data_IF_363290359209
#
_entry.id   IF_363290359209
#
_cell.length_a   1.000
_cell.length_b   1.000
_cell.length_c   1.000
_cell.angle_alpha   90.00
_cell.angle_beta   90.00
_cell.angle_gamma   90.00
#
_symmetry.space_group_name_H-M   'P 1'
#
loop_
_entity.id
_entity.type
_entity.pdbx_description
1 polymer ?
#
# COMPACT_ATOMS: atom_id res chain seq x y z
N UNK A 1 31.59 -32.14 23.45
CA UNK A 1 30.64 -33.36 22.82
C UNK A 1 29.60 -33.71 24.04
N UNK A 2 28.91 -33.07 24.18
CA UNK A 2 27.51 -33.71 25.16
C UNK A 2 26.43 -34.10 24.08
N UNK A 3 25.92 -35.40 24.64
CA UNK A 3 25.49 -36.11 23.60
C UNK A 3 23.61 -35.70 24.37
N UNK A 4 23.12 -35.15 23.76
CA UNK A 4 21.73 -34.66 23.57
C UNK A 4 21.02 -36.18 23.65
N UNK A 5 20.01 -36.60 25.19
CA UNK A 5 18.97 -37.39 25.25
C UNK A 5 18.12 -37.21 24.57
N UNK A 6 17.49 -37.39 23.65
CA UNK A 6 16.06 -37.54 23.40
C UNK A 6 14.77 -38.37 24.04
N UNK A 7 14.16 -37.72 25.14
CA UNK A 7 13.26 -38.36 25.58
C UNK A 7 12.22 -38.55 24.46
N UNK A 8 11.58 -39.37 24.31
CA UNK A 8 10.53 -40.40 23.91
C UNK A 8 9.34 -40.22 24.86
N UNK A 9 8.62 -39.52 24.99
CA UNK A 9 7.54 -39.42 25.54
C UNK A 9 6.50 -38.59 25.58
N UNK A 10 5.32 -38.23 24.31
CA UNK A 10 4.02 -38.01 24.62
C UNK A 10 3.70 -38.53 23.62
N UNK A 11 2.82 -39.55 23.08
CA UNK A 11 2.04 -39.90 21.95
C UNK A 11 0.27 -39.09 22.28
N UNK A 12 0.09 -38.00 21.88
CA UNK A 12 -1.31 -37.73 21.78
C UNK A 12 -1.68 -37.94 20.30
N UNK A 13 -2.34 -39.23 20.02
CA UNK A 13 -3.22 -39.54 18.19
C UNK A 13 -4.53 -38.68 17.98
N UNK A 14 -4.35 -37.40 17.69
CA UNK A 14 -5.70 -36.75 17.50
C UNK A 14 -5.49 -37.48 15.77
N UNK A 15 -6.52 -38.21 15.65
CA UNK A 15 -6.90 -38.50 13.89
C UNK A 15 -7.72 -37.94 13.16
N UNK A 16 -6.39 -36.80 12.66
CA UNK A 16 -6.88 -36.06 11.37
C UNK A 16 -7.74 -36.72 10.35
N UNK A 17 -9.10 -36.45 10.73
CA UNK A 17 -10.34 -36.59 9.37
C UNK A 17 -9.51 -36.00 8.38
N UNK A 18 -9.22 -36.37 7.26
CA UNK A 18 -9.11 -35.94 6.23
C UNK A 18 -10.06 -35.42 5.04
N UNK A 19 -10.58 -34.15 4.54
CA UNK A 19 -11.71 -33.76 3.68
C UNK A 19 -10.90 -33.64 2.14
N UNK A 20 -11.03 -34.43 1.20
CA UNK A 20 -10.39 -34.49 0.03
C UNK A 20 -11.19 -33.28 -1.10
N UNK A 21 -9.79 -32.60 -0.93
CA UNK A 21 -10.85 -31.64 -2.55
C UNK A 21 -10.29 -30.54 -2.79
N UNK A 22 -9.02 -29.66 -2.14
CA UNK A 22 -8.42 -28.60 -2.51
C UNK A 22 -6.89 -28.68 -2.59
N UNK A 23 -6.11 -27.98 -3.77
CA UNK A 23 -4.86 -27.59 -3.97
C UNK A 23 -4.46 -26.80 -3.04
N UNK A 24 -2.89 -27.15 -2.47
CA UNK A 24 -2.36 -26.40 -1.71
C UNK A 24 -2.80 -26.35 0.20
N UNK A 25 -3.30 -27.07 0.63
CA UNK A 25 -3.47 -27.69 1.91
C UNK A 25 -2.67 -28.18 2.65
N UNK A 26 -1.61 -27.16 2.85
CA UNK A 26 -0.19 -27.23 4.20
C UNK A 26 -0.44 -26.23 4.57
N UNK A 27 -1.12 -26.14 5.55
CA UNK A 27 -0.90 -24.82 6.72
C UNK A 27 -0.63 -25.94 7.58
N UNK A 28 0.85 -26.34 7.76
CA UNK A 28 1.35 -27.34 8.71
C UNK A 28 1.71 -26.04 9.78
N UNK A 29 1.19 -26.30 10.63
CA UNK A 29 1.79 -25.73 12.27
C UNK A 29 3.05 -25.91 12.52
N UNK A 30 3.69 -24.97 13.07
CA UNK A 30 5.09 -25.33 13.46
C UNK A 30 5.27 -26.35 14.19
N UNK A 31 6.56 -27.77 13.98
CA UNK A 31 6.30 -28.34 14.63
C UNK A 31 7.17 -28.38 15.90
N UNK A 32 8.16 -27.57 16.01
CA UNK A 32 8.83 -26.96 16.84
C UNK A 32 9.88 -25.33 16.39
N UNK A 33 9.34 -24.40 17.89
CA UNK A 33 10.18 -23.55 17.47
C UNK A 33 11.11 -23.23 18.72
N UNK A 34 12.40 -22.62 18.45
CA UNK A 34 13.34 -22.83 19.40
C UNK A 34 13.29 -21.44 19.86
N UNK A 35 13.01 -21.25 21.16
CA UNK A 35 12.93 -19.76 22.03
C UNK A 35 14.09 -18.73 21.54
N UNK A 36 15.56 -19.38 21.24
CA UNK A 36 16.26 -18.98 21.94
C UNK A 36 17.05 -18.29 20.68
N UNK A 37 16.52 -18.41 19.28
CA UNK A 37 17.05 -18.70 17.91
C UNK A 37 15.68 -17.95 16.86
N UNK A 38 14.85 -18.16 17.44
CA UNK A 38 13.57 -17.94 16.44
C UNK A 38 13.49 -19.18 15.59
N UNK A 39 14.34 -20.02 15.23
CA UNK A 39 14.20 -20.97 14.02
C UNK A 39 13.17 -21.45 14.41
N UNK A 40 12.24 -22.14 12.96
CA UNK A 40 11.21 -22.63 13.13
C UNK A 40 11.19 -23.89 12.18
N UNK A 41 10.79 -25.27 12.23
CA UNK A 41 10.66 -26.11 11.55
C UNK A 41 9.21 -26.61 11.03
N UNK A 42 9.06 -26.75 9.91
CA UNK A 42 8.57 -26.54 8.74
C UNK A 42 8.37 -27.70 8.05
N UNK A 43 7.06 -28.63 7.84
CA UNK A 43 6.80 -29.58 7.34
C UNK A 43 6.82 -29.07 5.43
N UNK A 44 7.63 -29.53 4.77
CA UNK A 44 6.88 -29.06 3.17
C UNK A 44 5.52 -30.21 2.68
N UNK A 45 4.90 -29.74 2.17
CA UNK A 45 3.60 -30.32 1.02
C UNK A 45 4.53 -31.85 0.59
N UNK A 46 6.05 -31.97 0.38
CA UNK A 46 6.77 -33.31 0.38
C UNK A 46 7.00 -34.28 1.43
N UNK A 47 6.15 -33.65 2.60
CA UNK A 47 6.65 -34.48 3.80
C UNK A 47 7.67 -33.90 4.55
N UNK A 48 9.48 -33.57 3.68
CA UNK A 48 10.55 -33.61 4.20
C UNK A 48 10.76 -32.29 5.36
N UNK A 49 11.20 -32.03 6.62
CA UNK A 49 11.67 -30.85 7.16
C UNK A 49 12.42 -30.27 6.88
N UNK A 50 11.78 -29.08 6.98
CA UNK A 50 12.65 -27.81 6.62
C UNK A 50 12.52 -26.56 7.59
N UNK A 51 14.10 -26.73 8.34
CA UNK A 51 14.56 -25.41 8.82
C UNK A 51 13.95 -23.77 8.52
N UNK A 52 13.46 -23.05 8.52
CA UNK A 52 13.57 -21.63 8.47
C UNK A 52 14.01 -21.09 9.48
N UNK A 53 14.88 -19.87 9.13
CA UNK A 53 15.74 -19.19 9.21
C UNK A 53 14.58 -18.26 10.38
N UNK A 54 15.28 -18.17 11.33
CA UNK A 54 15.20 -17.20 13.23
C UNK A 54 15.09 -15.83 13.03
N UNK A 55 14.70 -15.49 13.34
CA UNK A 55 15.39 -13.75 13.31
C UNK A 55 15.77 -13.66 15.23
N UNK A 56 16.57 -13.75 15.20
CA UNK A 56 17.13 -13.83 16.57
C UNK A 56 16.46 -12.07 17.22
N UNK A 57 16.68 -11.93 18.78
CA UNK A 57 15.83 -10.78 19.58
C UNK A 57 16.96 -9.59 19.14
N UNK A 58 18.38 -9.87 19.13
CA UNK A 58 19.41 -9.09 18.57
C UNK A 58 19.30 -8.71 17.51
N UNK A 59 18.76 -9.43 16.43
CA UNK A 59 18.37 -9.04 14.70
C UNK A 59 17.04 -7.86 15.06
N UNK A 60 16.49 -8.41 15.60
CA UNK A 60 14.63 -7.64 15.50
C UNK A 60 15.13 -6.24 16.11
N UNK A 61 15.53 -6.25 17.52
CA UNK A 61 15.98 -5.07 17.83
C UNK A 61 16.95 -3.73 16.92
N UNK A 62 17.86 -4.84 16.73
CA UNK A 62 18.29 -3.78 15.36
C UNK A 62 18.00 -3.24 14.23
N UNK A 63 16.90 -3.97 13.80
CA UNK A 63 15.92 -3.53 12.71
C UNK A 63 14.93 -2.47 13.48
N UNK A 64 14.28 -2.66 14.40
CA UNK A 64 13.82 -1.60 15.55
C UNK A 64 14.64 -0.50 15.63
N UNK A 65 15.78 -0.26 16.12
CA UNK A 65 16.66 0.49 15.81
C UNK A 65 16.71 1.09 14.49
N UNK A 66 16.82 0.90 13.90
CA UNK A 66 17.19 0.99 12.48
C UNK A 66 16.10 1.77 11.69
N UNK A 67 14.85 1.10 12.06
CA UNK A 67 13.36 1.57 11.71
C UNK A 67 13.20 3.34 12.40
N UNK A 68 13.51 3.37 13.66
CA UNK A 68 12.54 4.52 14.39
C UNK A 68 13.70 5.57 14.51
N UNK A 69 15.14 5.20 14.55
CA UNK A 69 16.72 6.12 14.96
C UNK A 69 17.12 6.77 13.54
N UNK A 70 17.62 5.49 13.10
CA UNK A 70 18.63 5.33 11.77
C UNK A 70 18.03 5.88 10.57
N UNK A 71 16.98 5.03 10.10
CA UNK A 71 16.40 4.99 8.77
C UNK A 71 15.61 6.20 8.87
N UNK A 72 14.43 6.04 9.83
CA UNK A 72 13.43 7.08 10.05
C UNK A 72 12.21 6.17 9.49
N UNK A 73 12.10 4.82 8.85
CA UNK A 73 11.00 4.68 7.81
C UNK A 73 10.68 5.55 7.03
N UNK A 74 9.65 4.81 6.13
CA UNK A 74 9.04 5.70 5.34
C UNK A 74 8.25 6.77 5.43
N UNK A 75 8.11 7.98 4.70
CA UNK A 75 7.49 8.97 5.11
C UNK A 75 5.58 8.60 5.49
N UNK A 76 5.11 8.92 6.38
CA UNK A 76 3.97 8.39 6.67
C UNK A 76 3.53 10.38 6.07
N UNK A 77 2.52 9.74 5.37
CA UNK A 77 1.29 11.01 4.91
C UNK A 77 -0.06 10.76 6.19
N UNK A 78 -0.02 12.31 6.69
CA UNK A 78 -0.85 12.68 7.82
C UNK A 78 -2.36 12.48 7.30
N UNK A 79 -2.98 12.23 8.20
CA UNK A 79 -4.50 12.40 8.07
C UNK A 79 -4.78 13.25 7.56
N UNK A 80 -5.96 13.38 6.73
CA UNK A 80 -6.26 14.48 6.02
C UNK A 80 -5.28 15.80 5.47
N UNK A 81 -4.24 15.43 5.26
CA UNK A 81 -3.03 16.30 4.70
C UNK A 81 -3.76 17.37 3.77
N UNK A 82 -4.64 16.60 2.70
CA UNK A 82 -4.92 17.54 1.35
C UNK A 82 -6.00 18.66 2.29
N UNK A 83 -6.68 18.52 3.44
CA UNK A 83 -7.47 19.54 3.78
C UNK A 83 -6.57 21.02 4.08
N UNK A 84 -5.25 20.60 4.46
CA UNK A 84 -4.56 21.69 4.93
C UNK A 84 -3.70 22.37 3.68
N UNK A 85 -3.85 21.88 2.47
CA UNK A 85 -3.47 22.16 1.31
C UNK A 85 -4.28 23.19 0.25
N UNK A 86 -4.03 24.33 -0.45
CA UNK A 86 -5.00 24.71 -0.93
C UNK A 86 -4.34 24.10 -2.53
N UNK A 87 -5.00 23.21 -3.61
CA UNK A 87 -4.57 22.69 -4.80
C UNK A 87 -4.19 23.49 -5.83
N UNK A 88 -4.68 24.81 -5.98
CA UNK A 88 -3.85 26.13 -6.60
C UNK A 88 -2.51 26.36 -6.75
N UNK A 89 -2.53 26.39 -5.32
CA UNK A 89 -0.71 26.53 -4.58
C UNK A 89 -0.07 25.72 -5.23
N UNK A 90 -0.21 24.25 -5.13
CA UNK A 90 0.74 23.02 -5.77
C UNK A 90 0.55 22.93 -7.02
N UNK A 91 -0.36 23.60 -7.65
CA UNK A 91 -0.58 23.98 -9.49
C UNK A 91 0.06 24.89 -10.06
N UNK A 92 0.37 26.00 -9.26
CA UNK A 92 1.30 27.00 -9.45
C UNK A 92 2.88 26.95 -9.18
N UNK A 93 3.12 26.12 -8.35
CA UNK A 93 4.11 26.01 -7.72
C UNK A 93 5.31 25.05 -8.72
N UNK A 94 5.87 25.80 -9.38
CA UNK A 94 6.23 24.78 -10.64
C UNK A 94 7.83 23.90 -10.51
N UNK A 95 8.62 24.40 -8.88
CA UNK A 95 9.54 23.68 -8.67
C UNK A 95 9.31 22.19 -8.30
N UNK A 96 8.71 21.88 -6.96
CA UNK A 96 8.15 20.45 -6.63
C UNK A 96 7.16 19.87 -7.29
N UNK A 97 6.29 20.73 -8.21
CA UNK A 97 4.90 19.76 -8.50
C UNK A 97 5.19 19.82 -10.04
N UNK A 98 6.62 19.18 -10.96
CA UNK A 98 6.44 18.50 -12.02
C UNK A 98 5.11 17.39 -12.68
N UNK A 99 3.86 18.45 -13.65
CA UNK A 99 3.17 17.55 -13.61
C UNK A 99 3.41 16.88 -15.49
N UNK A 100 4.46 16.25 -15.34
CA UNK A 100 5.03 15.36 -16.30
C UNK A 100 4.89 14.19 -15.60
N UNK A 101 5.07 13.82 -14.02
CA UNK A 101 5.05 13.24 -13.20
C UNK A 101 3.24 12.75 -13.05
N UNK A 102 3.36 11.18 -13.24
CA UNK A 102 1.44 10.94 -13.26
C UNK A 102 1.23 10.64 -11.75
N UNK A 103 2.21 10.95 -10.98
CA UNK A 103 2.02 11.19 -9.15
C UNK A 103 1.59 12.22 -9.29
N UNK A 104 2.05 13.17 -9.61
CA UNK A 104 1.59 14.91 -9.23
C UNK A 104 0.39 15.02 -9.93
N UNK A 105 0.03 14.55 -11.00
CA UNK A 105 -1.12 14.32 -11.70
C UNK A 105 -2.51 13.81 -10.96
N UNK A 106 -1.98 12.51 -10.61
CA UNK A 106 -2.92 11.63 -9.76
C UNK A 106 -3.46 12.62 -8.40
N UNK A 107 -2.89 13.25 -7.78
CA UNK A 107 -2.48 13.69 -6.36
C UNK A 107 -3.79 14.99 -6.83
N UNK A 108 -3.58 15.59 -8.02
CA UNK A 108 -3.98 17.06 -8.32
C UNK A 108 -5.62 16.72 -8.35
N UNK A 109 -5.82 15.56 -9.28
CA UNK A 109 -6.99 14.84 -9.63
C UNK A 109 -7.95 14.53 -8.49
N UNK A 110 -7.06 14.07 -7.60
CA UNK A 110 -7.62 13.76 -6.28
C UNK A 110 -8.25 14.92 -5.40
N UNK A 111 -7.75 15.92 -5.43
CA UNK A 111 -8.29 16.87 -4.76
C UNK A 111 -9.71 17.62 -5.32
N UNK A 112 -9.93 17.47 -7.21
CA UNK A 112 -11.05 17.33 -7.86
C UNK A 112 -12.19 16.43 -6.92
N UNK A 113 -11.76 15.10 -6.83
CA UNK A 113 -12.81 13.92 -6.41
C UNK A 113 -13.53 14.62 -5.18
N UNK A 114 -12.03 14.57 -4.21
CA UNK A 114 -12.83 15.23 -2.96
C UNK A 114 -14.17 16.46 -2.67
N UNK A 115 -13.24 17.49 -3.55
CA UNK A 115 -14.53 18.67 -3.72
C UNK A 115 -15.39 18.37 -4.26
N UNK A 116 -15.55 17.27 -5.21
CA UNK A 116 -17.26 16.65 -6.02
C UNK A 116 -18.21 16.14 -4.36
N UNK A 117 -17.21 15.05 -4.14
CA UNK A 117 -17.46 14.17 -3.33
C UNK A 117 -18.04 15.27 -1.99
N UNK A 118 -17.53 16.43 -1.41
CA UNK A 118 -18.06 17.12 -0.44
C UNK A 118 -18.72 18.19 -0.85
N UNK A 119 -19.39 17.98 -2.40
CA UNK A 119 -20.44 18.66 -2.98
C UNK A 119 -20.18 20.30 -2.94
N UNK A 120 -18.83 20.37 -3.21
CA UNK A 120 -18.27 21.78 -3.41
C UNK A 120 -17.61 21.80 -4.81
N UNK A 121 -18.98 22.13 -5.58
CA UNK A 121 -18.79 21.86 -6.90
C UNK A 121 -18.47 22.52 -8.02
N UNK A 122 -18.71 24.21 -7.20
CA UNK A 122 -17.91 25.00 -8.25
C UNK A 122 -16.36 25.33 -7.99
N UNK A 123 -15.97 24.81 -7.03
CA UNK A 123 -14.72 24.97 -6.83
C UNK A 123 -13.62 23.44 -6.80
N UNK A 124 -14.63 22.56 -7.79
CA UNK A 124 -14.16 20.92 -8.51
C UNK A 124 -13.88 21.86 -10.00
N UNK A 125 -14.83 22.41 -10.08
CA UNK A 125 -15.11 23.00 -11.27
C UNK A 125 -14.16 23.65 -12.12
N UNK A 126 -13.75 25.05 -11.26
CA UNK A 126 -12.93 25.61 -11.86
C UNK A 126 -11.38 24.80 -11.37
N UNK A 127 -11.16 23.73 -10.68
CA UNK A 127 -10.12 23.25 -10.62
C UNK A 127 -9.56 22.63 -11.81
N UNK A 128 -10.84 21.18 -11.95
CA UNK A 128 -10.90 20.57 -13.08
C UNK A 128 -10.22 21.61 -14.50
N UNK A 129 -11.26 22.53 -14.70
CA UNK A 129 -10.92 23.25 -16.05
C UNK A 129 -9.74 23.98 -16.47
N UNK A 130 -8.92 23.52 -15.03
CA UNK A 130 -7.21 24.71 -14.49
C UNK A 130 -5.90 23.70 -14.97
N UNK A 131 -6.81 22.34 -14.31
CA UNK A 131 -6.28 20.54 -15.04
C UNK A 131 -5.84 20.57 -16.28
N UNK A 132 -7.18 20.24 -16.68
CA UNK A 132 -7.57 20.06 -18.02
C UNK A 132 -6.59 20.74 -18.72
N UNK A 133 -6.50 22.22 -19.02
CA UNK A 133 -5.94 23.49 -19.54
C UNK A 133 -4.94 22.82 -19.61
N UNK A 134 -3.69 22.87 -18.17
CA UNK A 134 -2.34 22.04 -18.12
C UNK A 134 -1.94 20.96 -18.79
N UNK A 135 -3.06 20.28 -18.43
CA UNK A 135 -2.62 18.56 -18.83
C UNK A 135 -2.56 18.75 -20.55
N UNK A 136 -3.73 19.76 -21.32
CA UNK A 136 -3.22 19.13 -22.72
C UNK A 136 -2.32 20.09 -22.92
N UNK A 137 -2.18 21.25 -22.36
CA UNK A 137 -0.64 22.07 -23.25
C UNK A 137 0.68 20.76 -22.91
N UNK A 138 0.58 20.13 -21.96
CA UNK A 138 1.46 19.11 -21.72
C UNK A 138 1.72 17.60 -22.75
N UNK A 139 0.34 17.34 -22.92
CA UNK A 139 -0.12 16.06 -23.29
C UNK A 139 1.44 15.65 -24.95
N UNK A 140 2.13 14.95 -24.61
CA UNK A 140 2.72 14.03 -25.54
C UNK A 140 2.14 12.66 -25.86
N UNK A 141 2.06 12.76 -27.36
CA UNK A 141 1.56 11.34 -27.44
C UNK A 141 0.48 10.59 -26.89
N UNK A 142 -0.85 11.50 -26.58
CA UNK A 142 -1.94 11.40 -25.98
C UNK A 142 -1.51 10.17 -24.41
N UNK A 143 -0.59 10.63 -24.17
CA UNK A 143 -0.20 10.19 -22.85
C UNK A 143 -1.01 10.36 -21.42
N UNK A 144 -1.80 11.58 -21.89
CA UNK A 144 -2.37 11.86 -20.71
C UNK A 144 -3.93 11.90 -20.98
N UNK A 145 -4.63 11.37 -21.91
CA UNK A 145 -5.90 11.59 -22.79
C UNK A 145 -6.88 10.72 -21.24
N UNK A 146 -6.45 10.04 -20.81
CA UNK A 146 -7.43 9.32 -19.68
C UNK A 146 -7.30 9.97 -18.89
N UNK A 147 -6.34 10.60 -17.95
CA UNK A 147 -6.66 12.05 -17.18
C UNK A 147 -7.46 13.22 -17.44
N UNK A 148 -7.44 13.59 -18.74
CA UNK A 148 -8.54 14.11 -19.43
C UNK A 148 -9.99 14.02 -19.39
N UNK A 149 -9.71 12.82 -19.99
CA UNK A 149 -11.29 12.45 -19.86
C UNK A 149 -12.00 12.51 -18.95
N UNK A 150 -11.07 11.45 -17.72
CA UNK A 150 -11.38 11.89 -15.95
C UNK A 150 -11.69 13.55 -16.00
N UNK A 151 -11.15 14.28 -15.91
CA UNK A 151 -11.26 15.76 -16.00
C UNK A 151 -12.34 16.19 -16.28
N UNK A 152 -12.96 16.03 -18.11
CA UNK A 152 -13.70 15.98 -18.80
C UNK A 152 -15.49 15.96 -17.96
N UNK A 153 -15.20 14.69 -17.47
CA UNK A 153 -16.37 13.84 -16.97
C UNK A 153 -16.49 14.04 -15.53
N UNK A 154 -15.66 14.80 -14.91
CA UNK A 154 -16.03 15.67 -13.81
C UNK A 154 -16.44 17.31 -14.09
N UNK A 155 -16.00 18.07 -14.79
CA UNK A 155 -16.56 18.83 -15.48
C UNK A 155 -18.27 18.86 -15.89
N UNK A 156 -18.47 17.73 -16.40
CA UNK A 156 -20.19 17.55 -16.95
C UNK A 156 -21.25 17.53 -16.05
N UNK A 157 -20.39 16.42 -14.79
CA UNK A 157 -20.76 16.14 -13.57
C UNK A 157 -21.33 17.43 -12.31
N UNK A 158 -20.29 18.52 -12.80
CA UNK A 158 -20.49 19.47 -11.62
C UNK A 158 -20.84 20.47 -12.36
N UNK A 159 -21.03 20.76 -13.44
CA UNK A 159 -22.03 21.21 -14.36
C UNK A 159 -23.74 21.69 -14.25
N UNK A 160 -23.57 19.72 -14.19
CA UNK A 160 -25.30 19.11 -13.89
C UNK A 160 -25.63 19.02 -12.24
N UNK A 161 -24.79 18.94 -11.48
CA UNK A 161 -25.06 19.06 -10.11
C UNK A 161 -24.92 20.34 -9.08
N UNK A 162 -24.10 21.05 -9.98
CA UNK A 162 -23.93 22.60 -9.13
C UNK A 162 -24.45 23.66 -9.58
N UNK A 163 -25.28 23.35 -10.58
CA UNK A 163 -26.45 24.34 -11.45
C UNK A 163 -25.22 25.35 -11.75
N UNK A 164 -24.20 24.85 -12.15
CA UNK A 164 -23.00 26.15 -13.03
C UNK A 164 -23.09 26.31 -13.97
N UNK A 165 -23.62 27.54 -14.43
CA UNK A 165 -23.90 28.44 -16.13
C UNK A 165 -22.69 28.93 -16.73
#
# INVERSE_FOLDING_TARGET
MESLKIDDSNTDNEVFTKQNGKKDQAVTKPIAIDSTTGEVVVRKSTGKAKIRKGQSEEEYQNQLDHYFNVEKGPTITEDNWMDSIDPLDMLNDNIENDLSIKNVRHKLTSFCERYYYYKRYQECYNLAIKLREKYQAINKKNKMDREIEGLDYLIDKCILKGDIS
#
